data_IF_515285709422
#
_entry.id   IF_515285709422
#
_cell.length_a   1.000
_cell.length_b   1.000
_cell.length_c   1.000
_cell.angle_alpha   90.00
_cell.angle_beta   90.00
_cell.angle_gamma   90.00
#
_symmetry.space_group_name_H-M   'P 1'
#
loop_
_entity.id
_entity.type
_entity.pdbx_description
1 polymer ?
#
# COMPACT_ATOMS: atom_id res chain seq x y z
N UNK A 1 7.41 -13.36 4.73
CA UNK A 1 6.12 -12.69 4.65
C UNK A 1 6.11 -12.10 3.18
N UNK A 2 5.05 -11.64 2.61
CA UNK A 2 5.02 -11.01 1.04
C UNK A 2 4.42 -9.49 1.72
N UNK A 3 4.72 -8.75 1.01
CA UNK A 3 3.95 -6.64 1.45
C UNK A 3 3.93 -6.43 -0.20
N UNK A 4 3.31 -5.66 0.05
CA UNK A 4 2.55 -5.10 -1.11
C UNK A 4 2.30 -3.60 -0.87
N UNK A 5 3.25 -2.68 -1.42
CA UNK A 5 3.24 -1.30 -0.91
C UNK A 5 2.48 -0.34 -2.27
N UNK A 6 1.76 0.30 -1.78
CA UNK A 6 0.71 1.18 -3.30
C UNK A 6 0.81 2.66 -2.77
N UNK A 7 1.12 3.33 -3.55
CA UNK A 7 0.65 4.76 -3.56
C UNK A 7 -0.83 5.26 -3.86
N UNK A 8 -1.32 5.87 -3.17
CA UNK A 8 -2.62 6.08 -3.59
C UNK A 8 -2.82 6.58 -5.21
N UNK A 9 -3.67 6.56 -5.28
CA UNK A 9 -4.63 7.04 -6.59
C UNK A 9 -4.58 8.28 -6.77
N UNK A 10 -4.41 8.77 -8.21
CA UNK A 10 -4.80 10.34 -8.72
C UNK A 10 -5.65 10.90 -7.86
N UNK A 11 -4.99 11.88 -7.16
CA UNK A 11 -6.27 12.81 -6.24
C UNK A 11 -6.45 14.28 -6.75
N UNK A 12 -7.47 15.03 -6.51
CA UNK A 12 -7.84 15.82 -6.58
C UNK A 12 -6.76 17.02 -6.20
N UNK A 13 -6.74 18.38 -6.90
CA UNK A 13 -6.03 19.25 -6.64
C UNK A 13 -6.39 20.18 -5.33
N UNK A 14 -7.81 20.61 -5.72
CA UNK A 14 -8.72 21.30 -5.09
C UNK A 14 -9.37 20.57 -4.11
N UNK A 15 -9.23 20.82 -2.71
CA UNK A 15 -10.28 20.14 -1.31
C UNK A 15 -10.12 21.70 -0.32
N UNK A 16 -11.18 21.27 0.55
CA UNK A 16 -11.20 22.23 1.85
C UNK A 16 -9.77 21.90 2.70
N UNK A 17 -9.25 20.42 2.56
CA UNK A 17 -7.66 20.48 2.97
C UNK A 17 -7.20 19.52 2.35
N UNK A 18 -5.87 19.09 2.74
CA UNK A 18 -4.99 18.31 1.72
C UNK A 18 -5.27 16.83 2.47
N UNK A 19 -5.97 16.66 3.71
CA UNK A 19 -6.25 15.21 3.76
C UNK A 19 -7.53 14.77 3.51
N UNK A 20 -8.20 16.10 3.46
CA UNK A 20 -9.70 15.96 2.41
C UNK A 20 -9.56 15.69 1.15
N UNK A 21 -8.41 15.68 0.21
CA UNK A 21 -8.35 15.55 -1.10
C UNK A 21 -9.04 14.21 -1.35
N UNK A 22 -10.02 14.26 -2.35
CA UNK A 22 -10.60 12.93 -2.99
C UNK A 22 -9.94 12.29 -3.76
N UNK A 23 -10.13 11.19 -4.97
CA UNK A 23 -9.57 10.39 -5.58
C UNK A 23 -10.06 11.14 -7.17
N UNK A 24 -9.35 11.66 -7.96
CA UNK A 24 -10.11 11.86 -9.67
C UNK A 24 -10.55 10.53 -10.04
N UNK A 25 -11.59 10.57 -11.42
CA UNK A 25 -12.40 9.54 -11.96
C UNK A 25 -10.89 8.36 -12.19
N UNK A 26 -9.87 8.98 -13.21
CA UNK A 26 -9.14 8.49 -13.11
C UNK A 26 -8.04 7.74 -12.16
N UNK A 27 -7.94 8.16 -10.90
CA UNK A 27 -7.11 7.79 -9.86
C UNK A 27 -8.01 6.47 -9.39
N UNK A 28 -9.36 6.66 -9.52
CA UNK A 28 -10.11 5.49 -8.67
C UNK A 28 -10.13 4.71 -9.91
N UNK A 29 -10.05 5.07 -11.50
CA UNK A 29 -10.27 3.66 -12.47
C UNK A 29 -8.31 2.69 -12.18
N UNK A 30 -7.21 3.34 -11.79
CA UNK A 30 -6.22 2.86 -11.89
C UNK A 30 -6.21 2.09 -10.70
N UNK A 31 -6.51 2.94 -9.17
CA UNK A 31 -6.70 2.37 -8.09
C UNK A 31 -7.56 0.16 -8.48
N UNK A 32 -8.69 0.44 -8.97
CA UNK A 32 -9.34 -0.71 -9.27
C UNK A 32 -8.37 -1.20 -10.03
N UNK A 33 -8.18 -1.48 -10.83
CA UNK A 33 -6.64 -2.11 -12.18
C UNK A 33 -5.64 -2.67 -11.03
N UNK A 34 -5.37 -1.75 -9.95
CA UNK A 34 -4.21 -2.14 -9.10
C UNK A 34 -4.74 -3.81 -8.56
N UNK A 35 -6.38 -3.68 -7.69
CA UNK A 35 -6.92 -4.49 -7.27
C UNK A 35 -6.91 -5.59 -8.24
N UNK A 36 -7.53 -5.40 -9.37
CA UNK A 36 -7.80 -6.72 -10.41
C UNK A 36 -6.39 -7.05 -11.01
N UNK A 37 -5.52 -6.50 -10.41
CA UNK A 37 -3.31 -7.21 -10.62
C UNK A 37 -3.60 -7.82 -9.95
N UNK A 38 -3.69 -7.91 -8.43
CA UNK A 38 -3.23 -8.53 -6.95
C UNK A 38 -4.30 -9.56 -7.21
N UNK A 39 -5.44 -9.66 -7.45
CA UNK A 39 -6.37 -11.13 -8.41
C UNK A 39 -5.78 -11.80 -9.00
N UNK A 40 -5.07 -11.37 -10.14
CA UNK A 40 -4.55 -11.70 -11.00
C UNK A 40 -3.18 -12.68 -11.18
N UNK A 41 -2.30 -11.93 -10.11
CA UNK A 41 -1.23 -13.08 -9.10
C UNK A 41 -1.57 -13.71 -7.92
N UNK A 42 -3.37 -13.63 -7.82
CA UNK A 42 -3.43 -14.71 -6.53
C UNK A 42 -3.25 -14.28 -4.98
N UNK A 43 -2.93 -12.78 -4.61
CA UNK A 43 -2.41 -12.13 -3.84
C UNK A 43 -3.97 -12.45 -2.63
N UNK A 44 -3.10 -13.32 -1.90
CA UNK A 44 -4.47 -13.58 -0.64
C UNK A 44 -4.00 -12.06 0.54
N UNK A 45 -4.76 -11.40 0.85
CA UNK A 45 -4.06 -10.21 1.73
C UNK A 45 -4.73 -10.98 2.97
N UNK A 46 -3.98 -10.59 4.13
CA UNK A 46 -4.70 -10.88 5.37
C UNK A 46 -4.69 -10.01 6.07
N UNK A 47 -3.77 -9.22 5.67
CA UNK A 47 -4.39 -7.74 6.54
C UNK A 47 -3.88 -6.57 5.00
N UNK A 48 -4.73 -5.41 5.55
CA UNK A 48 -4.59 -4.23 4.75
C UNK A 48 -4.05 -3.07 5.39
N UNK A 49 -3.21 -2.24 5.66
CA UNK A 49 -3.08 -1.17 6.00
C UNK A 49 -2.87 -0.12 5.53
N UNK A 50 -4.15 1.25 5.77
CA UNK A 50 -4.72 2.14 5.31
C UNK A 50 -4.29 3.39 6.01
N UNK A 51 -3.64 4.68 5.32
CA UNK A 51 -3.45 6.04 5.85
C UNK A 51 -5.14 6.62 6.29
N UNK A 52 -5.05 7.39 7.12
CA UNK A 52 -6.35 8.02 7.44
C UNK A 52 -6.90 8.71 6.15
N UNK A 53 -5.99 9.58 5.07
CA UNK A 53 -6.24 10.33 4.11
C UNK A 53 -6.92 9.59 3.13
N UNK A 54 -8.28 10.67 3.00
CA UNK A 54 -9.59 10.28 2.32
C UNK A 54 -8.99 9.43 1.14
N UNK A 55 -8.16 9.86 0.32
CA UNK A 55 -7.39 9.37 -1.22
C UNK A 55 -6.89 8.18 -0.89
N UNK A 56 -6.47 7.68 -0.04
CA UNK A 56 -5.79 6.64 0.80
C UNK A 56 -7.11 6.11 0.63
N UNK A 57 -7.75 5.69 1.65
CA UNK A 57 -8.83 5.52 1.57
C UNK A 57 -9.94 5.57 0.53
N UNK A 58 -10.06 6.22 -0.49
CA UNK A 58 -11.26 5.68 -1.76
C UNK A 58 -10.01 4.94 -2.72
N UNK A 59 -8.85 5.16 -2.34
CA UNK A 59 -7.68 3.96 -3.02
C UNK A 59 -8.52 2.31 -2.63
N UNK A 60 -8.65 2.21 -1.14
CA UNK A 60 -8.63 0.84 -0.93
C UNK A 60 -9.86 0.50 -1.39
N UNK A 61 -11.36 1.25 -1.06
CA UNK A 61 -12.62 0.78 -1.65
C UNK A 61 -12.38 0.34 -3.08
N UNK A 62 -11.83 1.29 -4.24
CA UNK A 62 -11.57 1.17 -5.11
C UNK A 62 -11.16 -0.84 -5.47
N UNK A 63 -9.60 -0.56 -4.78
CA UNK A 63 -9.01 -2.37 -4.28
C UNK A 63 -9.83 -3.68 -3.96
N UNK A 64 -10.17 -3.05 -3.03
CA UNK A 64 -11.77 -4.09 -2.34
C UNK A 64 -12.66 -4.49 -3.32
N UNK A 65 -13.31 -3.07 -3.63
CA UNK A 65 -14.02 -3.67 -5.22
C UNK A 65 -13.76 -4.64 -6.31
N UNK A 66 -12.93 -4.67 -6.69
CA UNK A 66 -12.01 -5.43 -7.66
C UNK A 66 -11.91 -6.80 -6.64
N UNK A 67 -11.80 -7.59 -5.58
CA UNK A 67 -12.24 -8.14 -4.61
C UNK A 67 -13.42 -8.60 -3.97
N UNK A 68 -14.18 -7.79 -4.41
CA UNK A 68 -15.68 -8.32 -4.41
C UNK A 68 -15.99 -7.84 -2.73
N UNK A 69 -15.89 -7.02 -2.44
CA UNK A 69 -15.46 -6.64 -1.07
C UNK A 69 -15.01 -7.37 0.01
N UNK A 70 -14.40 -8.29 -0.24
CA UNK A 70 -13.86 -9.24 0.58
C UNK A 70 -12.89 -8.79 1.84
N UNK A 71 -12.36 -7.60 1.23
CA UNK A 71 -11.09 -7.34 2.69
C UNK A 71 -11.29 -6.51 3.33
N UNK A 72 -12.75 -6.15 4.10
CA UNK A 72 -12.97 -5.08 4.84
C UNK A 72 -12.86 -6.04 5.79
N UNK A 73 -13.09 -6.71 6.19
CA UNK A 73 -12.36 -7.30 7.39
C UNK A 73 -11.15 -7.62 7.72
N UNK A 74 -10.41 -7.37 6.57
CA UNK A 74 -8.68 -7.27 7.03
C UNK A 74 -8.12 -5.42 7.11
N UNK A 75 -9.01 -5.06 6.69
CA UNK A 75 -8.68 -3.32 6.64
C UNK A 75 -8.60 -2.76 8.21
N UNK A 76 -7.14 -1.91 8.59
CA UNK A 76 -7.31 -1.49 9.72
C UNK A 76 -6.57 -0.22 9.16
N UNK A 77 -7.31 0.82 9.33
CA UNK A 77 -6.59 2.53 9.41
C UNK A 77 -6.02 2.93 10.17
N UNK A 78 -4.46 3.46 9.92
CA UNK A 78 -3.23 3.21 10.69
C UNK A 78 -2.49 4.75 10.33
N UNK A 79 -2.60 5.40 11.47
CA UNK A 79 -2.26 6.85 11.48
C UNK A 79 -0.99 7.06 11.19
N UNK A 80 -0.03 6.21 11.17
CA UNK A 80 0.99 6.13 11.24
C UNK A 80 1.59 6.07 10.02
N UNK A 81 0.83 6.13 8.65
CA UNK A 81 1.43 5.62 7.39
C UNK A 81 0.88 7.04 6.75
N UNK A 82 0.85 8.57 7.37
CA UNK A 82 0.19 9.24 6.67
C UNK A 82 1.63 9.98 5.84
N UNK A 83 1.55 10.88 4.39
CA UNK A 83 3.29 11.26 4.33
C UNK A 83 4.16 11.64 5.03
N UNK A 84 4.14 11.93 6.60
CA UNK A 84 4.81 12.47 7.55
C UNK A 84 5.53 11.21 8.12
N UNK A 85 4.68 9.61 8.27
CA UNK A 85 5.34 8.95 9.20
C UNK A 85 6.39 8.35 8.96
N UNK A 86 7.43 7.39 9.57
CA UNK A 86 8.65 6.61 10.04
C UNK A 86 8.45 5.95 9.35
N UNK A 87 9.49 5.37 8.43
CA UNK A 87 9.63 3.55 7.78
C UNK A 87 10.27 2.77 8.81
N UNK A 88 10.78 3.13 9.75
CA UNK A 88 11.09 2.23 10.62
C UNK A 88 10.26 1.77 11.99
N UNK A 89 9.41 2.82 12.22
CA UNK A 89 8.08 2.05 12.57
C UNK A 89 7.05 1.23 12.14
N UNK A 90 7.33 1.39 10.83
CA UNK A 90 6.51 0.34 9.90
C UNK A 90 6.87 -0.75 9.53
N UNK A 91 8.44 -0.46 9.57
CA UNK A 91 9.33 -1.85 9.61
C UNK A 91 8.90 -2.85 10.89
N UNK A 92 8.96 -2.10 12.22
CA UNK A 92 9.48 -2.55 13.15
C UNK A 92 7.79 -3.67 13.36
N UNK A 93 6.39 -2.52 13.50
CA UNK A 93 5.11 -3.23 13.42
C UNK A 93 5.24 -4.12 12.37
N UNK A 94 5.57 -4.27 11.23
CA UNK A 94 5.42 -5.24 10.40
C UNK A 94 6.29 -6.69 10.77
N UNK A 95 7.27 -6.98 11.22
CA UNK A 95 7.97 -7.80 12.29
C UNK A 95 7.09 -8.17 13.02
N UNK A 96 6.07 -7.64 13.85
CA UNK A 96 5.31 -7.84 15.12
C UNK A 96 3.50 -8.61 14.02
N UNK A 97 3.42 -7.85 13.19
CA UNK A 97 2.44 -9.03 11.94
C UNK A 97 3.15 -10.21 11.61
N UNK A 98 4.02 -10.47 11.14
CA UNK A 98 4.77 -11.44 10.84
C UNK A 98 5.40 -12.86 11.90
N UNK A 99 5.17 -11.85 13.39
CA UNK A 99 5.13 -13.77 14.59
C UNK A 99 3.70 -13.85 14.77
N UNK A 100 2.68 -12.33 14.39
CA UNK A 100 1.85 -13.31 15.02
C UNK A 100 0.93 -13.49 13.77
N UNK A 101 1.43 -14.47 12.65
CA UNK A 101 1.48 -15.41 11.83
C UNK A 101 0.84 -14.61 10.43
N UNK A 102 0.84 -13.43 10.15
CA UNK A 102 0.18 -12.79 9.14
C UNK A 102 1.64 -13.09 7.80
N UNK A 103 1.07 -13.28 6.67
CA UNK A 103 1.75 -13.84 5.74
C UNK A 103 2.25 -13.19 4.38
N UNK A 104 0.99 -12.40 4.18
CA UNK A 104 0.68 -11.36 2.96
C UNK A 104 -0.18 -10.24 3.30
N UNK A 105 0.20 -9.14 3.36
CA UNK A 105 -0.37 -7.79 3.35
C UNK A 105 -0.46 -6.60 1.97
N UNK A 106 -1.09 -5.74 2.46
CA UNK A 106 -1.23 -4.35 1.48
C UNK A 106 -1.02 -3.02 2.33
N UNK A 107 0.02 -1.92 2.15
CA UNK A 107 0.07 -0.99 2.71
C UNK A 107 -0.44 0.08 1.57
N UNK A 108 -1.33 0.88 1.95
CA UNK A 108 -2.05 2.24 1.26
C UNK A 108 -1.20 3.41 1.46
N UNK A 109 -0.44 4.24 1.28
CA UNK A 109 0.14 5.29 1.77
C UNK A 109 0.62 6.56 0.52
N UNK A 110 1.35 7.54 1.19
CA UNK A 110 1.94 8.50 -0.11
C UNK A 110 3.03 8.44 0.25
N UNK A 111 4.02 9.81 -0.97
CA UNK A 111 5.03 9.67 -1.00
C UNK A 111 5.65 10.98 0.16
N UNK A 112 6.56 10.72 1.17
CA UNK A 112 7.58 10.09 0.81
C UNK A 112 7.60 8.37 0.97
N UNK A 113 6.75 8.25 2.13
CA UNK A 113 7.23 7.17 2.90
C UNK A 113 6.82 5.51 2.22
N UNK A 114 5.70 5.53 1.08
CA UNK A 114 5.89 4.54 0.10
C UNK A 114 7.22 3.96 -0.14
N UNK A 115 7.95 5.32 -1.03
CA UNK A 115 9.32 4.63 -1.16
C UNK A 115 10.57 4.72 -0.19
N UNK A 116 10.41 5.45 0.81
CA UNK A 116 11.23 4.98 2.20
C UNK A 116 10.69 3.66 2.80
N UNK A 117 9.54 3.25 2.78
CA UNK A 117 9.09 1.92 3.27
C UNK A 117 10.17 1.05 2.28
N UNK A 118 9.99 0.84 0.98
CA UNK A 118 10.66 -0.17 0.04
C UNK A 118 12.37 0.07 0.32
N UNK A 119 13.31 1.14 0.29
CA UNK A 119 14.25 1.40 0.89
C UNK A 119 14.57 1.07 2.33
N UNK A 120 13.55 0.84 3.15
CA UNK A 120 14.08 0.83 4.80
C UNK A 120 13.74 -1.10 4.86
N UNK A 121 13.14 -2.10 3.42
CA UNK A 121 12.73 -3.26 3.83
C UNK A 121 13.56 -4.05 2.95
N UNK A 122 14.02 -3.10 1.98
CA UNK A 122 14.98 -3.95 0.65
C UNK A 122 16.48 -2.91 0.98
N UNK A 123 16.71 -2.30 1.78
CA UNK A 123 18.36 -1.50 1.48
C UNK A 123 18.47 -0.73 0.11
N UNK A 124 17.35 0.02 -0.62
CA UNK A 124 17.25 0.53 -1.64
C UNK A 124 15.72 0.48 -2.21
N UNK A 125 14.96 1.59 -3.27
CA UNK A 125 13.93 1.88 -3.61
C UNK A 125 14.09 1.90 -4.92
N UNK A 126 13.81 0.81 -5.87
CA UNK A 126 13.99 0.92 -7.30
C UNK A 126 12.74 1.25 -8.28
N UNK A 127 11.89 1.95 -7.75
CA UNK A 127 10.85 1.97 -8.02
C UNK A 127 10.43 3.66 -8.15
N UNK A 128 9.87 4.08 -9.31
CA UNK A 128 9.08 5.44 -9.30
C UNK A 128 7.66 5.51 -8.76
N UNK A 129 7.10 6.33 -7.34
CA UNK A 129 6.30 5.52 -7.34
C UNK A 129 5.27 7.01 -7.80
N UNK A 130 4.72 6.44 -9.07
CA UNK A 130 3.42 7.10 -9.68
C UNK A 130 2.28 6.87 -9.26
N UNK A 131 1.55 8.06 -8.76
CA UNK A 131 0.06 7.64 -8.27
C UNK A 131 -0.51 5.83 -8.68
N UNK A 132 -0.97 5.22 -7.34
CA UNK A 132 -1.67 3.76 -7.92
C UNK A 132 -0.18 3.17 -8.55
N UNK A 133 0.94 3.59 -8.23
CA UNK A 133 1.74 2.53 -8.07
C UNK A 133 2.27 1.38 -7.35
N UNK A 134 2.14 0.38 -7.65
CA UNK A 134 2.31 -1.14 -6.35
C UNK A 134 3.97 -1.44 -5.95
N UNK A 135 4.41 -2.07 -5.35
CA UNK A 135 5.77 -2.95 -5.24
C UNK A 135 5.38 -3.89 -4.39
N UNK A 136 5.68 -4.87 -4.83
CA UNK A 136 5.99 -6.31 -4.29
C UNK A 136 7.30 -6.47 -3.76
N UNK A 137 7.18 -6.82 -2.48
CA UNK A 137 8.22 -7.77 -1.73
C UNK A 137 8.05 -8.92 -0.70
N UNK A 138 9.24 -9.70 -1.18
CA UNK A 138 9.52 -10.39 -0.39
C UNK A 138 10.40 -10.53 0.52
N UNK A 139 9.63 -10.17 2.32
CA UNK A 139 10.65 -10.21 3.46
C UNK A 139 11.09 -11.87 4.32
N UNK A 140 12.11 -11.57 3.85
CA UNK A 140 12.61 -12.84 5.43
C UNK A 140 12.30 -12.11 6.60
N UNK A 141 12.02 -12.64 7.83
CA UNK A 141 11.73 -12.00 8.70
C UNK A 141 13.46 -12.39 9.34
N UNK A 142 13.71 -13.20 9.63
CA UNK A 142 14.97 -13.98 10.45
C UNK A 142 16.31 -13.16 9.75
N UNK A 143 16.30 -12.85 8.68
CA UNK A 143 17.59 -11.82 8.15
C UNK A 143 17.01 -10.42 8.05
N UNK A 144 16.22 -9.97 8.17
CA UNK A 144 15.67 -8.55 8.25
C UNK A 144 15.95 -7.71 6.98
N UNK A 145 16.19 -8.62 6.10
CA UNK A 145 16.32 -8.35 4.34
C UNK A 145 15.42 -9.08 3.79
N UNK A 146 14.79 -7.56 2.84
CA UNK A 146 13.52 -7.98 1.76
C UNK A 146 14.06 -7.82 0.31
N UNK A 147 13.74 -8.16 -0.55
CA UNK A 147 13.87 -7.87 -2.07
C UNK A 147 12.80 -7.75 -2.66
N UNK A 148 12.49 -7.04 -3.77
CA UNK A 148 11.82 -6.48 -4.75
C UNK A 148 11.39 -7.59 -5.63
N UNK A 149 10.44 -8.04 -5.59
CA UNK A 149 10.07 -8.72 -6.82
C UNK A 149 9.70 -8.51 -8.08
N UNK A 150 8.51 -7.54 -7.77
CA UNK A 150 7.91 -6.96 -9.02
C UNK A 150 7.42 -5.24 -8.42
N UNK A 151 7.58 -4.59 -9.54
CA UNK A 151 6.76 -2.80 -9.70
C UNK A 151 5.65 -2.81 -10.77
N UNK A 152 4.22 -2.84 -10.21
CA UNK A 152 3.10 -2.74 -10.87
C UNK A 152 3.07 -1.04 -11.55
N UNK A 153 3.03 -0.56 -12.12
CA UNK A 153 2.56 0.84 -12.62
C UNK A 153 1.49 1.28 -13.18
N UNK A 154 0.20 2.09 -12.62
CA UNK A 154 -0.76 2.24 -13.52
C UNK A 154 -0.74 2.05 -15.05
N UNK A 155 -1.92 1.66 -15.61
CA UNK A 155 -1.81 2.21 -17.20
C UNK A 155 -2.83 3.44 -17.22
#
# INVERSE_FOLDING_TARGET
MKIFVMRHGEAQTIAPSDSARPLTENGKQQSYQQGQWLRSINAELDKVLVSPYLRAQQTFEQVNLAFQNQLQTQLETWDVITPYGDAGLVRDYLHVLAEEGVESLLIISHLPLVGDIVRELCGRNPANFYPATLVEMEINCAEKMGKVERVNYPK
#
